data_IF_729156149040
#
_entry.id   IF_729156149040
#
_cell.length_a   1.000
_cell.length_b   1.000
_cell.length_c   1.000
_cell.angle_alpha   90.00
_cell.angle_beta   90.00
_cell.angle_gamma   90.00
#
_symmetry.space_group_name_H-M   'P 1'
#
loop_
_entity.id
_entity.type
_entity.pdbx_description
1 polymer ?
#
# COMPACT_ATOMS: atom_id res chain seq x y z
N UNK A 1 -7.96 -40.18 -20.57
CA UNK A 1 -7.18 -38.89 -20.79
C UNK A 1 -6.27 -38.13 -19.58
N UNK A 2 -5.15 -38.32 -19.60
CA UNK A 2 -4.00 -38.56 -18.99
C UNK A 2 -3.77 -37.10 -18.11
N UNK A 3 -3.94 -37.22 -16.83
CA UNK A 3 -3.92 -36.38 -15.96
C UNK A 3 -2.66 -36.14 -15.63
N UNK A 4 -1.88 -35.56 -16.54
CA UNK A 4 -0.52 -34.76 -16.42
C UNK A 4 -0.49 -33.81 -15.25
N UNK A 5 0.00 -34.17 -13.87
CA UNK A 5 0.21 -33.35 -12.74
C UNK A 5 1.39 -32.89 -12.45
N UNK A 6 1.98 -31.55 -13.71
CA UNK A 6 2.70 -31.00 -13.57
C UNK A 6 3.54 -30.97 -12.01
N UNK A 7 4.21 -31.08 -11.84
CA UNK A 7 4.55 -31.32 -10.17
C UNK A 7 5.91 -29.83 -10.27
N UNK A 8 5.84 -28.79 -10.46
CA UNK A 8 7.05 -27.52 -10.22
C UNK A 8 7.29 -28.38 -8.86
N UNK A 9 8.67 -29.04 -8.60
CA UNK A 9 9.61 -29.03 -7.88
C UNK A 9 10.78 -27.80 -8.34
N UNK A 10 10.51 -26.81 -8.25
CA UNK A 10 11.55 -25.29 -8.43
C UNK A 10 12.85 -25.87 -7.28
N UNK A 11 13.55 -26.50 -7.83
CA UNK A 11 14.91 -26.78 -7.30
C UNK A 11 15.40 -24.82 -7.30
N UNK A 12 15.35 -25.14 -5.59
CA UNK A 12 16.47 -23.85 -5.90
C UNK A 12 17.74 -23.66 -6.06
N UNK A 13 17.84 -22.45 -6.96
CA UNK A 13 19.44 -22.34 -7.91
C UNK A 13 20.05 -21.70 -7.03
N UNK A 14 21.33 -22.57 -6.40
CA UNK A 14 22.16 -21.79 -5.75
C UNK A 14 22.77 -20.59 -6.12
N UNK A 15 22.42 -20.12 -7.12
CA UNK A 15 22.86 -18.52 -7.49
C UNK A 15 21.80 -17.63 -7.78
N UNK A 16 20.43 -18.23 -6.92
CA UNK A 16 19.02 -17.11 -6.52
C UNK A 16 19.95 -16.17 -5.33
N UNK A 17 19.59 -14.67 -6.24
CA UNK A 17 19.61 -13.86 -5.27
C UNK A 17 18.41 -13.54 -4.03
N UNK A 18 18.85 -14.22 -2.44
CA UNK A 18 18.08 -13.93 -1.41
C UNK A 18 17.31 -12.74 -0.89
N UNK A 19 16.45 -12.11 -1.77
CA UNK A 19 16.10 -10.05 -1.54
C UNK A 19 15.45 -10.63 -0.32
N UNK A 20 15.15 -11.22 0.67
CA UNK A 20 14.64 -11.07 2.26
C UNK A 20 15.18 -12.69 2.83
N UNK A 21 16.17 -12.34 3.56
CA UNK A 21 16.70 -13.53 4.09
C UNK A 21 16.64 -13.11 5.79
N UNK A 22 15.47 -14.50 6.60
CA UNK A 22 15.64 -14.57 8.22
C UNK A 22 15.58 -13.40 9.11
N UNK A 23 14.35 -12.52 8.40
CA UNK A 23 13.31 -11.23 9.07
C UNK A 23 12.76 -11.56 9.46
N UNK A 24 12.49 -10.94 10.81
CA UNK A 24 11.15 -11.03 11.72
C UNK A 24 11.08 -9.90 12.60
N UNK A 25 9.58 -9.48 12.62
CA UNK A 25 9.41 -8.61 13.06
C UNK A 25 7.92 -8.52 14.16
N UNK A 26 7.31 -7.50 14.84
CA UNK A 26 6.30 -7.65 15.29
C UNK A 26 5.52 -6.40 14.63
N UNK A 27 4.76 -5.50 14.21
CA UNK A 27 3.97 -4.34 14.21
C UNK A 27 2.60 -4.72 15.45
N UNK A 28 2.42 -3.38 15.98
CA UNK A 28 1.66 -3.55 17.18
C UNK A 28 0.33 -2.46 16.24
N UNK A 29 -0.97 -2.86 16.54
CA UNK A 29 -2.00 -1.52 16.49
C UNK A 29 -1.59 -0.23 17.14
N UNK A 30 -1.98 0.86 16.06
CA UNK A 30 -1.38 2.47 16.26
C UNK A 30 -0.19 2.48 16.27
N UNK A 31 0.84 1.29 15.83
CA UNK A 31 2.28 1.72 16.08
C UNK A 31 2.52 2.15 14.50
N UNK A 32 3.94 2.87 15.01
CA UNK A 32 4.51 3.47 13.68
C UNK A 32 6.04 2.57 13.72
N UNK A 33 6.05 1.92 12.81
CA UNK A 33 6.97 0.79 12.72
C UNK A 33 8.40 1.26 11.71
N UNK A 34 9.60 2.08 12.06
CA UNK A 34 10.58 2.34 10.89
C UNK A 34 11.41 0.92 10.40
N UNK A 35 11.36 0.76 9.03
CA UNK A 35 12.22 0.01 8.41
C UNK A 35 13.04 0.56 7.61
N UNK A 36 14.31 0.70 8.03
CA UNK A 36 15.57 1.75 7.42
C UNK A 36 16.59 0.63 7.05
N UNK A 37 17.38 0.92 5.68
CA UNK A 37 18.36 -0.06 5.47
C UNK A 37 18.83 0.63 4.09
N UNK A 38 19.83 0.08 3.49
CA UNK A 38 20.41 0.76 2.32
C UNK A 38 19.42 0.55 1.03
N UNK A 39 19.94 0.96 -0.33
CA UNK A 39 18.60 0.61 -1.40
C UNK A 39 18.95 -0.82 -2.22
N UNK A 40 18.10 -1.75 -2.10
CA UNK A 40 18.62 -3.14 -2.88
C UNK A 40 18.25 -4.14 -1.70
N UNK A 41 18.19 -3.77 0.04
CA UNK A 41 18.49 -4.61 0.97
C UNK A 41 17.11 -5.17 1.33
N UNK A 42 16.15 -5.07 0.48
CA UNK A 42 14.77 -6.03 0.30
C UNK A 42 14.03 -5.26 1.11
N UNK A 43 13.69 -4.13 1.45
CA UNK A 43 12.63 -3.38 2.64
C UNK A 43 11.26 -3.76 1.59
N UNK A 44 11.39 -2.68 0.74
CA UNK A 44 10.22 -2.59 -0.42
C UNK A 44 9.64 -4.16 -1.34
N UNK A 45 10.45 -5.09 -1.23
CA UNK A 45 9.95 -6.70 -1.06
C UNK A 45 9.40 -7.41 0.04
N UNK A 46 9.86 -6.66 1.02
CA UNK A 46 8.79 -7.22 2.66
C UNK A 46 7.86 -6.41 2.55
N UNK A 47 7.51 -4.96 2.21
CA UNK A 47 6.08 -4.58 1.69
C UNK A 47 5.33 -4.89 0.96
N UNK A 48 5.87 -5.73 -0.46
CA UNK A 48 5.54 -6.55 -1.07
C UNK A 48 4.97 -7.68 -1.14
N UNK A 49 5.63 -8.34 -0.07
CA UNK A 49 5.12 -9.80 0.99
C UNK A 49 3.87 -9.16 1.87
N UNK A 50 3.82 -8.30 2.59
CA UNK A 50 2.65 -8.30 3.46
C UNK A 50 1.55 -7.49 2.85
N UNK A 51 1.96 -7.07 1.59
CA UNK A 51 0.46 -6.71 1.09
C UNK A 51 0.17 -7.66 -0.10
N UNK A 52 0.83 -8.84 -0.41
CA UNK A 52 0.42 -9.39 -1.24
C UNK A 52 0.97 -9.84 -2.51
N UNK A 53 1.74 -8.62 -2.94
CA UNK A 53 2.24 -8.61 -4.46
C UNK A 53 3.14 -9.19 -4.55
N UNK A 54 3.93 -10.30 -3.92
CA UNK A 54 4.82 -10.48 -3.99
C UNK A 54 4.62 -12.18 -3.03
N UNK A 55 5.02 -13.36 -3.62
CA UNK A 55 4.27 -14.66 -2.99
C UNK A 55 6.06 -14.86 -2.25
N UNK A 56 6.12 -14.69 -0.71
CA UNK A 56 7.36 -15.00 -0.19
C UNK A 56 7.42 -16.47 -0.30
N UNK A 57 8.74 -17.26 -0.47
CA UNK A 57 9.68 -18.67 -0.98
C UNK A 57 9.55 -19.23 0.59
N UNK A 58 9.56 -19.19 2.19
CA UNK A 58 9.33 -19.51 2.94
C UNK A 58 8.87 -18.43 4.34
N UNK A 59 8.53 -19.09 5.30
CA UNK A 59 8.20 -17.97 6.09
C UNK A 59 6.89 -18.20 6.88
N UNK A 60 6.97 -17.06 7.78
CA UNK A 60 5.40 -16.95 8.18
C UNK A 60 4.48 -15.86 8.04
N UNK A 61 3.27 -15.28 7.98
CA UNK A 61 3.04 -13.81 8.03
C UNK A 61 1.48 -13.85 8.74
N UNK A 62 1.51 -13.53 9.89
CA UNK A 62 -0.05 -12.79 10.37
C UNK A 62 -0.70 -11.94 10.47
N UNK A 63 -1.94 -11.81 10.16
CA UNK A 63 -2.08 -10.42 10.58
C UNK A 63 -3.74 -10.57 11.24
N UNK A 64 -3.65 -9.78 12.33
CA UNK A 64 -5.13 -10.13 13.44
C UNK A 64 -4.77 -11.68 13.54
N UNK A 65 -4.00 -12.49 13.85
CA UNK A 65 -4.04 -13.76 14.50
C UNK A 65 -4.34 -14.54 13.24
N UNK A 66 -4.82 -13.83 11.93
CA UNK A 66 -4.84 -15.16 11.17
C UNK A 66 -3.87 -15.18 10.05
N UNK A 67 -3.16 -16.09 10.05
CA UNK A 67 -1.75 -16.70 8.83
C UNK A 67 -2.63 -16.50 7.63
N UNK A 68 -1.71 -15.13 7.08
CA UNK A 68 -1.56 -15.16 5.82
C UNK A 68 -1.03 -15.70 4.27
N UNK A 69 0.05 -15.85 5.46
CA UNK A 69 1.15 -16.81 4.69
C UNK A 69 1.89 -18.03 6.03
N UNK A 70 1.97 -19.63 5.41
CA UNK A 70 2.90 -20.24 5.90
C UNK A 70 3.07 -21.04 4.89
N UNK A 71 4.31 -22.04 4.81
CA UNK A 71 4.65 -22.69 3.78
C UNK A 71 4.04 -24.10 3.81
N UNK A 72 2.88 -24.46 4.98
CA UNK A 72 1.85 -25.67 4.65
C UNK A 72 0.31 -25.59 4.23
N UNK A 73 0.15 -23.94 4.04
CA UNK A 73 -1.44 -22.78 3.71
C UNK A 73 -0.90 -22.71 2.25
N UNK A 74 -2.04 -22.75 1.40
CA UNK A 74 -2.35 -21.38 0.63
C UNK A 74 -2.17 -20.30 0.90
N UNK A 75 -1.63 -19.41 0.11
CA UNK A 75 -1.69 -17.66 0.52
C UNK A 75 -3.08 -17.17 0.98
N UNK A 76 -3.78 -16.89 1.91
CA UNK A 76 -5.27 -16.27 1.87
C UNK A 76 -4.89 -14.40 2.26
N UNK A 77 -4.28 -14.22 1.38
CA UNK A 77 -4.74 -12.57 1.37
C UNK A 77 -5.61 -12.04 0.97
N UNK A 78 -6.44 -12.41 0.54
CA UNK A 78 -7.92 -11.79 0.07
C UNK A 78 -9.00 -11.55 0.95
N UNK A 79 -8.64 -12.10 1.98
CA UNK A 79 -9.01 -11.66 3.21
C UNK A 79 -8.73 -10.50 3.93
N UNK A 80 -7.30 -9.86 3.63
CA UNK A 80 -7.13 -8.36 4.76
C UNK A 80 -6.48 -7.55 3.57
N UNK A 81 -7.12 -7.82 1.84
CA UNK A 81 -6.57 -6.53 0.87
C UNK A 81 -6.83 -5.87 0.90
N UNK A 82 -8.39 -5.37 1.94
CA UNK A 82 -8.58 -4.15 2.01
C UNK A 82 -8.30 -3.39 2.74
N UNK A 83 -7.77 -3.85 4.09
CA UNK A 83 -7.46 -3.41 5.85
C UNK A 83 -6.14 -3.39 5.97
N UNK A 84 -5.12 -3.86 4.81
CA UNK A 84 -3.40 -3.74 4.60
C UNK A 84 -2.90 -2.58 3.24
N UNK A 85 -2.97 -1.58 3.01
CA UNK A 85 -2.60 -0.53 2.06
C UNK A 85 -1.66 -0.13 1.47
N UNK A 86 -0.97 0.03 0.65
CA UNK A 86 0.41 0.68 0.40
C UNK A 86 0.64 1.92 -0.28
N UNK A 87 1.14 2.84 -0.03
CA UNK A 87 1.41 3.75 -0.58
C UNK A 87 3.03 3.89 -1.52
N UNK A 88 2.83 3.80 -2.53
CA UNK A 88 3.93 3.20 -3.26
C UNK A 88 5.45 4.06 -3.54
N UNK A 89 6.44 4.04 -3.49
CA UNK A 89 7.44 5.13 -3.75
C UNK A 89 7.53 6.48 -5.14
N UNK A 90 6.79 5.60 -6.06
CA UNK A 90 6.68 6.65 -7.44
C UNK A 90 5.40 6.65 -7.44
N UNK A 91 4.74 8.29 -6.92
CA UNK A 91 3.27 8.32 -7.28
C UNK A 91 2.74 8.96 -8.31
N UNK A 92 3.87 8.75 -9.78
CA UNK A 92 3.58 9.05 -11.04
C UNK A 92 3.63 6.99 -11.92
N UNK A 93 4.04 6.38 -11.69
CA UNK A 93 3.72 4.77 -11.61
C UNK A 93 2.66 4.35 -11.38
N UNK A 94 2.22 4.73 -10.65
CA UNK A 94 1.00 4.18 -9.16
C UNK A 94 -0.41 4.84 -9.83
N UNK A 95 -0.23 6.13 -10.54
CA UNK A 95 -1.66 6.54 -10.73
C UNK A 95 -2.09 6.05 -12.29
N UNK A 96 -3.13 5.77 -12.38
CA UNK A 96 -3.73 5.57 -13.85
C UNK A 96 -3.62 7.04 -14.35
N UNK A 97 -3.01 7.42 -15.31
CA UNK A 97 -3.29 8.64 -16.49
C UNK A 97 -3.94 8.97 -17.01
N UNK A 98 -4.74 7.89 -17.29
CA UNK A 98 -6.18 7.84 -17.75
C UNK A 98 -7.38 8.18 -17.60
N UNK A 99 -7.69 8.03 -15.75
CA UNK A 99 -8.61 8.02 -14.87
C UNK A 99 -8.47 9.77 -14.52
N UNK A 100 -9.37 10.31 -14.06
CA UNK A 100 -9.27 11.53 -13.52
C UNK A 100 -9.41 10.59 -11.71
N UNK A 101 -9.14 11.78 -10.87
CA UNK A 101 -9.00 11.92 -9.45
C UNK A 101 -9.48 11.07 -8.82
N UNK A 102 -11.08 11.53 -9.03
CA UNK A 102 -12.38 10.72 -8.84
C UNK A 102 -12.73 9.47 -8.79
N UNK A 103 -12.18 9.03 -10.35
CA UNK A 103 -12.23 7.86 -10.43
C UNK A 103 -10.91 6.78 -9.84
N UNK A 104 -9.59 7.46 -9.55
CA UNK A 104 -8.83 6.89 -9.18
C UNK A 104 -9.62 6.73 -7.18
N UNK A 105 -9.60 7.25 -7.60
CA UNK A 105 -9.72 7.22 -5.34
C UNK A 105 -11.41 6.49 -5.17
N UNK A 106 -12.00 6.62 -6.49
CA UNK A 106 -13.57 5.50 -5.66
C UNK A 106 -13.49 4.36 -6.45
N UNK A 107 -12.61 3.70 -7.52
CA UNK A 107 -12.13 2.32 -7.72
C UNK A 107 -11.92 1.16 -6.69
N UNK A 108 -11.18 1.24 -5.46
CA UNK A 108 -11.10 0.92 -4.40
C UNK A 108 -12.08 0.48 -3.62
N UNK A 109 -12.87 1.75 -3.14
CA UNK A 109 -14.49 1.70 -2.49
C UNK A 109 -15.33 0.82 -3.34
N UNK A 110 -15.49 1.02 -4.67
CA UNK A 110 -16.41 -0.06 -5.68
C UNK A 110 -16.08 -1.30 -5.45
N UNK A 111 -14.40 -1.68 -5.34
CA UNK A 111 -14.40 -2.98 -5.56
C UNK A 111 -14.52 -3.35 -4.30
N UNK A 112 -14.00 -2.93 -2.90
CA UNK A 112 -14.59 -3.85 -1.66
C UNK A 112 -16.32 -3.38 -1.27
N UNK A 113 -16.66 -2.41 -1.64
CA UNK A 113 -18.06 -2.26 -1.28
C UNK A 113 -19.15 -2.37 -2.36
N UNK A 114 -19.12 -3.45 -3.14
CA UNK A 114 -20.31 -3.57 -4.11
C UNK A 114 -21.85 -2.98 -4.11
N UNK A 115 -22.28 -3.12 -3.45
CA UNK A 115 -23.62 -2.12 -2.67
C UNK A 115 -23.54 -0.67 -2.26
N UNK A 116 -22.59 0.28 -2.71
CA UNK A 116 -22.23 1.16 -1.96
C UNK A 116 -23.34 2.20 -2.74
N UNK A 117 -24.08 3.34 -2.40
CA UNK A 117 -24.85 4.25 -3.00
C UNK A 117 -23.90 5.31 -3.73
N UNK A 118 -24.44 5.60 -4.98
CA UNK A 118 -23.69 6.96 -5.49
C UNK A 118 -23.74 8.25 -4.43
N UNK A 119 -25.01 8.32 -3.47
CA UNK A 119 -24.30 9.52 -2.51
C UNK A 119 -23.34 9.11 -2.11
N UNK A 120 -23.26 8.18 -1.24
CA UNK A 120 -22.12 7.67 -0.03
C UNK A 120 -20.97 7.59 -0.98
N UNK A 121 -20.47 7.28 -2.05
CA UNK A 121 -19.39 7.16 -2.76
C UNK A 121 -19.11 8.83 -3.21
N UNK A 122 -19.87 9.53 -3.39
CA UNK A 122 -19.10 11.23 -3.64
C UNK A 122 -18.92 11.69 -2.43
N UNK A 123 -19.99 11.25 -1.34
CA UNK A 123 -19.24 11.40 0.15
C UNK A 123 -17.82 11.21 0.44
N UNK A 124 -17.76 9.53 0.47
CA UNK A 124 -16.44 9.11 0.35
C UNK A 124 -15.36 9.57 -0.35
N UNK A 125 -15.51 9.89 -1.08
CA UNK A 125 -14.65 10.86 -2.19
C UNK A 125 -13.78 12.14 -1.83
N UNK A 126 -15.18 12.88 -1.66
CA UNK A 126 -15.10 14.07 -0.81
C UNK A 126 -14.13 13.93 0.28
N UNK A 127 -14.93 13.22 1.05
CA UNK A 127 -13.88 13.75 2.75
C UNK A 127 -12.41 13.21 2.78
N UNK A 128 -11.73 12.20 1.84
CA UNK A 128 -10.71 11.56 1.16
C UNK A 128 -10.10 12.68 0.77
N UNK A 129 -10.35 13.39 -0.21
CA UNK A 129 -9.83 14.83 -1.09
C UNK A 129 -9.23 15.84 0.12
N UNK A 130 -10.20 16.22 0.96
CA UNK A 130 -10.46 16.72 2.41
C UNK A 130 -9.11 16.15 2.82
N UNK A 131 -9.62 15.14 3.58
CA UNK A 131 -8.28 15.03 4.59
C UNK A 131 -6.82 14.78 3.86
N UNK A 132 -6.54 14.92 2.64
CA UNK A 132 -5.64 14.84 2.16
C UNK A 132 -4.96 16.59 1.56
N UNK A 133 -6.06 17.50 2.27
CA UNK A 133 -5.56 19.06 1.91
C UNK A 133 -5.88 19.04 0.46
N UNK A 134 -6.50 18.85 0.00
CA UNK A 134 -6.42 19.21 -1.36
C UNK A 134 -8.28 19.82 -2.05
N UNK A 135 -8.40 20.31 -2.58
CA UNK A 135 -9.59 20.84 -3.45
C UNK A 135 -10.82 20.06 -3.89
N UNK A 136 -12.01 20.14 -3.58
CA UNK A 136 -13.08 19.18 -4.50
C UNK A 136 -13.01 19.46 -5.92
N UNK A 137 -12.29 20.68 -6.32
CA UNK A 137 -12.35 20.77 -7.56
C UNK A 137 -11.23 20.02 -8.47
N UNK A 138 -10.51 19.77 -7.32
CA UNK A 138 -9.45 18.38 -8.39
C UNK A 138 -9.62 17.30 -8.70
N UNK A 139 -10.88 16.54 -8.25
CA UNK A 139 -11.63 15.40 -8.08
C UNK A 139 -12.27 15.04 -10.21
N UNK A 140 -11.84 16.13 -10.84
CA UNK A 140 -12.72 16.36 -12.43
C UNK A 140 -11.33 16.37 -12.94
N UNK A 141 -9.84 16.09 -12.76
CA UNK A 141 -8.68 16.54 -12.91
C UNK A 141 -8.04 14.80 -13.60
N UNK A 142 -7.28 15.37 -14.15
CA UNK A 142 -5.81 13.98 -14.17
C UNK A 142 -4.65 13.95 -13.74
N UNK A 143 -4.25 13.03 -13.47
CA UNK A 143 -3.01 13.30 -12.60
C UNK A 143 -2.05 13.63 -13.12
N UNK A 144 -1.60 13.89 -14.58
CA UNK A 144 -0.54 15.06 -15.37
C UNK A 144 -0.75 16.11 -14.87
N UNK A 145 -2.21 17.01 -14.49
CA UNK A 145 -2.26 18.32 -14.46
C UNK A 145 -1.59 18.81 -13.07
N UNK A 146 -1.19 17.90 -12.24
CA UNK A 146 -0.65 18.27 -10.90
C UNK A 146 0.60 18.01 -10.55
N UNK A 147 1.12 18.77 -9.39
CA UNK A 147 2.92 18.51 -8.88
C UNK A 147 2.98 16.95 -8.47
N UNK A 148 4.37 16.82 -7.83
CA UNK A 148 4.45 15.60 -7.79
C UNK A 148 4.07 15.29 -6.48
N UNK A 149 3.90 16.14 -5.44
CA UNK A 149 3.40 16.25 -4.11
C UNK A 149 1.88 16.06 -3.84
N UNK A 150 1.06 17.10 -5.20
CA UNK A 150 0.07 16.73 -5.03
C UNK A 150 -0.37 15.16 -5.07
N UNK A 151 0.29 14.88 -6.47
CA UNK A 151 -0.15 13.08 -7.06
C UNK A 151 0.41 12.41 -5.65
N UNK A 152 1.00 12.75 -4.96
CA UNK A 152 1.68 11.71 -3.58
C UNK A 152 -0.12 11.88 -2.42
N UNK A 153 -0.38 13.07 -2.67
CA UNK A 153 -2.02 13.24 -1.71
C UNK A 153 -2.44 12.40 -2.44
N UNK A 154 -2.82 12.40 -3.72
CA UNK A 154 -4.25 11.48 -4.21
C UNK A 154 -3.44 9.98 -4.14
N UNK A 155 -2.34 9.74 -3.96
CA UNK A 155 -1.96 8.23 -3.79
C UNK A 155 -2.35 8.08 -2.42
N UNK A 156 -1.75 8.69 -1.22
CA UNK A 156 -2.57 8.84 0.01
C UNK A 156 -4.33 8.72 0.16
N UNK A 157 -4.67 9.78 -0.71
CA UNK A 157 -6.31 9.04 -0.52
C UNK A 157 -6.63 8.41 -0.87
N UNK A 158 -6.32 7.79 -2.28
CA UNK A 158 -6.66 6.33 -2.94
C UNK A 158 -6.15 5.16 -1.88
N UNK A 159 -5.06 5.03 -1.14
CA UNK A 159 -4.81 4.09 -0.43
C UNK A 159 -5.65 4.26 1.33
N UNK A 160 -6.35 5.14 1.58
CA UNK A 160 -7.17 5.31 2.55
C UNK A 160 -8.78 5.15 1.72
N UNK A 161 -9.04 4.95 0.92
CA UNK A 161 -10.35 4.54 0.18
C UNK A 161 -10.67 3.46 1.15
N UNK A 162 -9.91 2.08 1.28
CA UNK A 162 -10.86 1.16 1.96
C UNK A 162 -10.87 1.22 3.25
N UNK A 163 -10.07 2.57 3.75
CA UNK A 163 -10.25 2.75 5.99
C UNK A 163 -9.09 1.71 5.76
N UNK A 164 -8.06 1.16 5.97
CA UNK A 164 -6.92 0.42 6.14
C UNK A 164 -6.66 -0.14 7.60
N UNK A 165 -6.68 -0.50 7.84
CA UNK A 165 -6.14 -0.52 10.04
C UNK A 165 -4.54 -0.37 9.48
N UNK A 166 -3.56 -1.42 8.38
CA UNK A 166 -2.40 -1.02 8.13
C UNK A 166 -1.89 -0.81 6.71
N UNK A 167 -1.48 0.63 7.12
CA UNK A 167 -0.60 1.22 6.05
C UNK A 167 1.02 1.50 6.00
N UNK A 168 1.40 1.10 4.82
CA UNK A 168 2.86 0.35 4.55
C UNK A 168 3.49 1.70 3.71
N UNK A 169 4.22 2.56 3.71
CA UNK A 169 4.71 3.91 3.44
C UNK A 169 5.85 3.31 2.56
N UNK A 170 5.89 2.76 1.61
CA UNK A 170 7.35 2.85 0.89
C UNK A 170 8.15 4.09 0.12
N UNK A 171 8.84 4.34 0.96
CA UNK A 171 9.63 5.85 0.80
C UNK A 171 8.68 6.63 0.26
N UNK A 172 7.68 7.00 0.71
CA UNK A 172 6.51 8.00 0.21
C UNK A 172 7.23 9.40 -0.30
N UNK A 173 8.37 9.81 0.27
CA UNK A 173 9.01 11.11 -0.06
C UNK A 173 9.74 11.25 -0.97
N UNK A 174 11.03 10.21 -1.02
CA UNK A 174 12.09 10.27 -1.99
C UNK A 174 12.01 10.91 -3.53
N UNK A 175 10.49 10.94 -4.17
CA UNK A 175 10.43 11.84 -5.18
C UNK A 175 10.39 13.45 -5.46
N UNK A 176 10.03 13.66 -4.39
CA UNK A 176 10.02 14.95 -3.33
C UNK A 176 10.98 16.11 -3.31
N UNK A 177 10.65 17.36 -3.32
CA UNK A 177 11.86 18.28 -2.81
C UNK A 177 11.32 18.30 -1.50
N UNK A 178 12.27 18.42 -0.56
CA UNK A 178 12.89 18.54 0.52
C UNK A 178 11.37 19.64 1.37
N UNK A 179 10.79 20.61 1.05
CA UNK A 179 9.86 21.34 1.74
C UNK A 179 8.52 20.50 1.68
N UNK A 180 8.37 20.09 -0.16
CA UNK A 180 6.79 19.06 0.29
C UNK A 180 7.26 18.08 0.96
N UNK A 181 8.40 17.08 1.20
CA UNK A 181 8.63 15.89 1.85
C UNK A 181 8.00 16.14 2.97
N UNK A 182 8.51 17.25 4.13
CA UNK A 182 8.01 17.89 5.45
C UNK A 182 6.53 17.93 5.39
N UNK A 183 5.93 18.48 4.03
CA UNK A 183 4.35 18.15 4.64
C UNK A 183 3.31 17.20 4.30
N UNK A 184 4.17 15.96 3.37
CA UNK A 184 3.72 14.31 3.28
C UNK A 184 3.97 14.25 5.02
N UNK A 185 5.52 13.92 5.15
CA UNK A 185 5.31 13.47 5.89
C UNK A 185 4.05 14.17 7.45
N UNK A 186 3.94 15.16 7.96
CA UNK A 186 3.25 15.88 8.62
C UNK A 186 1.95 15.59 8.54
N UNK A 187 1.07 15.57 6.78
CA UNK A 187 0.21 14.76 6.68
C UNK A 187 -0.40 13.15 7.10
N UNK A 188 1.12 12.64 7.05
CA UNK A 188 0.87 11.04 7.27
C UNK A 188 0.79 11.07 8.73
N UNK A 189 1.38 12.14 9.47
CA UNK A 189 1.05 11.90 10.77
C UNK A 189 0.00 12.18 11.52
N UNK A 190 -0.64 13.27 10.68
CA UNK A 190 -1.56 13.63 11.20
C UNK A 190 -3.36 12.86 10.95
N UNK A 191 -3.08 12.26 9.87
CA UNK A 191 -3.98 11.21 9.49
C UNK A 191 -3.84 9.85 10.45
N UNK A 192 -2.73 9.54 10.36
CA UNK A 192 -2.11 8.17 11.49
C UNK A 192 -2.52 8.77 12.73
N UNK A 193 -2.56 9.73 13.87
CA UNK A 193 -3.00 10.45 14.90
C UNK A 193 -4.75 10.54 15.14
N UNK A 194 -5.34 10.84 13.56
CA UNK A 194 -7.20 10.92 13.61
C UNK A 194 -7.53 9.14 13.56
N UNK A 195 -6.90 9.16 12.60
CA UNK A 195 -7.74 7.33 12.11
C UNK A 195 -7.28 6.26 12.62
N UNK A 196 -6.41 6.54 13.65
CA UNK A 196 -5.44 5.68 14.55
C UNK A 196 -4.94 4.37 13.75
N UNK A 197 -4.14 4.73 13.01
CA UNK A 197 -3.72 4.09 11.99
C UNK A 197 -2.66 3.57 12.34
N UNK A 198 -1.81 2.14 11.93
CA UNK A 198 -0.69 1.19 12.35
C UNK A 198 0.14 1.46 10.99
N UNK A 199 0.94 2.03 11.24
CA UNK A 199 1.95 1.97 9.96
C UNK A 199 3.11 1.30 9.82
N UNK A 200 3.73 0.70 8.69
CA UNK A 200 5.18 0.41 8.15
C UNK A 200 5.41 1.75 7.33
N UNK A 201 6.88 2.17 8.42
CA UNK A 201 7.37 3.62 7.56
C UNK A 201 8.48 2.64 6.80
N UNK A 202 8.83 3.07 5.64
CA UNK A 202 9.91 2.78 4.93
C UNK A 202 11.05 3.34 4.39
N UNK A 203 12.49 3.66 4.38
CA UNK A 203 12.55 4.85 4.19
C UNK A 203 14.29 4.42 4.31
N UNK A 204 15.16 4.71 3.31
CA UNK A 204 16.58 5.08 2.78
C UNK A 204 17.57 6.14 3.67
N UNK A 205 16.39 6.76 4.95
CA UNK A 205 17.52 7.78 5.72
C UNK A 205 16.63 7.90 6.79
#
# INVERSE_FOLDING_TARGET
FDDQSMSYSKKIDEKAVKAVNDVSFKLFEGETLGLVGESGSGKSTIAKIITGLVRPTSGELEYNSLSLYNSKRKYQIDKSRGQIQMIFQDPYSSLNPRFKVKDIISEPIKFFQKNITRIDLEQNVNDLIDIVGMTRKSLDRYPHEFSGGQRQRISIARALATRPRLLICDEPTSALDVSIQAQILNLLKDIQDELHLTMLFISHD
#
